data_IF_735259509458
#
_entry.id   IF_735259509458
#
_cell.length_a   1.000
_cell.length_b   1.000
_cell.length_c   1.000
_cell.angle_alpha   90.00
_cell.angle_beta   90.00
_cell.angle_gamma   90.00
#
_symmetry.space_group_name_H-M   'P 1'
#
loop_
_entity.id
_entity.type
_entity.pdbx_description
1 polymer ?
#
# COMPACT_ATOMS: atom_id res chain seq x y z
N UNK A 1 23.81 12.69 4.07
CA UNK A 1 23.90 11.62 3.01
C UNK A 1 22.49 10.92 3.98
N UNK A 2 21.10 11.09 3.34
CA UNK A 2 20.05 10.51 4.10
C UNK A 2 19.81 9.06 4.10
N UNK A 3 20.11 8.02 5.43
CA UNK A 3 20.22 6.82 5.63
C UNK A 3 18.75 5.76 5.03
N UNK A 4 17.77 6.49 4.93
CA UNK A 4 16.70 6.38 3.56
C UNK A 4 16.74 5.65 2.41
N UNK A 5 17.91 6.40 1.52
CA UNK A 5 18.34 5.70 0.48
C UNK A 5 18.91 4.78 0.54
N UNK A 6 19.92 4.56 1.77
CA UNK A 6 21.01 3.55 2.16
C UNK A 6 19.92 2.01 2.42
N UNK A 7 19.00 1.79 2.89
CA UNK A 7 18.43 0.59 2.98
C UNK A 7 17.54 -0.22 1.85
N UNK A 8 17.12 1.36 0.92
CA UNK A 8 16.78 0.86 -0.20
C UNK A 8 17.41 0.11 -1.48
N UNK A 9 18.69 0.96 -1.43
CA UNK A 9 19.74 0.80 -2.03
C UNK A 9 20.32 -1.00 -1.72
N UNK A 10 20.52 -0.59 -0.76
CA UNK A 10 21.69 -2.52 0.24
C UNK A 10 20.33 -3.05 -0.58
N UNK A 11 19.16 -2.83 0.07
CA UNK A 11 18.10 -4.16 -0.36
C UNK A 11 18.04 -4.13 -1.91
N UNK A 12 18.52 -3.66 -2.64
CA UNK A 12 18.61 -3.74 -4.21
C UNK A 12 19.70 -4.52 -4.62
N UNK A 13 21.09 -3.80 -3.97
CA UNK A 13 22.00 -4.34 -4.16
C UNK A 13 21.98 -6.08 -3.64
N UNK A 14 21.37 -6.43 -2.54
CA UNK A 14 21.34 -7.96 -2.22
C UNK A 14 20.48 -8.79 -2.75
N UNK A 15 19.54 -8.08 -3.66
CA UNK A 15 18.66 -8.66 -3.96
C UNK A 15 18.80 -9.90 -5.19
N UNK A 16 20.09 -9.89 -5.74
CA UNK A 16 20.73 -10.82 -6.53
C UNK A 16 20.28 -12.33 -5.50
N UNK A 17 20.68 -12.25 -4.47
CA UNK A 17 21.27 -13.49 -3.68
C UNK A 17 19.89 -14.36 -3.34
N UNK A 18 18.94 -13.53 -3.41
CA UNK A 18 17.34 -13.73 -2.47
C UNK A 18 16.38 -14.47 -4.06
N UNK A 19 15.98 -15.33 -3.78
CA UNK A 19 15.12 -16.00 -4.91
C UNK A 19 13.95 -15.25 -4.74
N UNK A 20 13.29 -14.61 -3.86
CA UNK A 20 12.20 -13.79 -3.71
C UNK A 20 12.68 -12.02 -3.63
N UNK A 21 11.99 -11.61 -3.56
CA UNK A 21 11.72 -10.21 -4.00
C UNK A 21 12.09 -9.90 -2.60
N UNK A 22 12.64 -8.85 -1.70
CA UNK A 22 13.36 -8.62 -1.06
C UNK A 22 12.04 -7.50 -0.59
N UNK A 23 11.23 -7.12 0.21
CA UNK A 23 9.98 -6.49 0.57
C UNK A 23 10.01 -5.36 1.80
N UNK A 24 10.96 -5.87 3.02
CA UNK A 24 10.81 -5.04 4.16
C UNK A 24 12.62 -5.59 5.13
N UNK A 25 13.45 -4.99 5.98
CA UNK A 25 13.92 -5.00 6.36
C UNK A 25 13.22 -5.48 8.00
N UNK A 26 14.08 -6.13 8.95
CA UNK A 26 14.06 -6.39 10.25
C UNK A 26 15.11 -5.77 10.32
N UNK A 27 15.08 -4.40 11.67
CA UNK A 27 16.18 -4.03 12.11
C UNK A 27 16.07 -3.98 13.79
N UNK A 28 17.26 -4.82 14.46
CA UNK A 28 16.97 -5.23 15.39
C UNK A 28 15.78 -5.76 15.83
N UNK A 29 15.03 -6.53 15.72
CA UNK A 29 14.06 -7.22 15.32
C UNK A 29 12.75 -6.76 15.29
N UNK A 30 12.82 -4.98 14.82
CA UNK A 30 11.74 -4.24 14.25
C UNK A 30 11.40 -4.40 12.94
N UNK A 31 9.86 -4.69 12.44
CA UNK A 31 10.04 -4.68 11.17
C UNK A 31 9.81 -3.38 10.67
N UNK A 32 10.73 -2.93 9.78
CA UNK A 32 11.24 -1.37 8.73
C UNK A 32 10.59 -1.95 7.25
N UNK A 33 9.97 -0.47 6.78
CA UNK A 33 9.48 -0.57 5.50
C UNK A 33 11.33 0.20 4.71
N UNK A 34 11.33 -0.35 3.71
CA UNK A 34 12.25 -0.15 2.80
C UNK A 34 12.92 1.42 2.09
N UNK A 35 11.49 2.16 2.19
CA UNK A 35 11.90 3.62 2.27
C UNK A 35 11.44 4.22 3.39
N UNK A 36 11.33 3.63 4.44
CA UNK A 36 10.95 4.32 6.02
C UNK A 36 12.07 5.33 6.29
N UNK A 37 12.01 6.22 6.79
CA UNK A 37 12.93 7.35 7.36
C UNK A 37 13.75 6.24 8.84
N UNK A 38 14.25 5.26 8.71
CA UNK A 38 15.05 4.73 9.87
C UNK A 38 16.19 5.32 9.90
N UNK A 39 16.92 5.54 10.73
CA UNK A 39 18.19 6.07 11.03
C UNK A 39 19.25 4.58 11.77
N UNK A 40 19.60 4.12 10.29
CA UNK A 40 20.03 2.94 10.96
C UNK A 40 21.52 2.90 11.22
N UNK A 41 21.69 2.54 12.41
CA UNK A 41 23.53 2.96 12.84
C UNK A 41 24.42 1.98 12.37
N UNK A 42 25.29 2.01 11.84
CA UNK A 42 26.35 1.37 11.34
C UNK A 42 26.52 -0.56 12.18
N UNK A 43 26.04 -0.06 13.55
CA UNK A 43 26.15 -0.97 14.72
C UNK A 43 24.81 -2.11 14.31
N UNK A 44 23.65 -1.82 13.94
CA UNK A 44 22.59 -2.12 13.75
C UNK A 44 22.74 -3.57 12.83
N UNK A 45 21.92 -4.58 13.45
CA UNK A 45 22.03 -5.87 12.61
C UNK A 45 20.62 -6.18 12.11
N UNK A 46 20.61 -6.02 10.70
CA UNK A 46 19.64 -6.42 10.07
C UNK A 46 18.94 -7.39 8.87
N UNK A 47 18.00 -7.95 9.06
CA UNK A 47 17.89 -8.94 8.10
C UNK A 47 16.71 -8.65 7.11
N UNK A 48 16.99 -9.55 5.40
CA UNK A 48 16.07 -9.07 4.89
C UNK A 48 14.72 -9.90 4.72
N UNK A 49 13.86 -9.31 4.72
CA UNK A 49 12.59 -9.98 4.63
C UNK A 49 11.94 -10.33 3.48
N UNK A 50 11.14 -10.63 2.99
CA UNK A 50 11.16 -11.28 1.80
C UNK A 50 9.60 -11.77 0.91
N UNK A 51 9.25 -11.87 0.18
CA UNK A 51 7.67 -12.61 -0.27
C UNK A 51 7.84 -13.93 0.25
N UNK A 52 8.36 -14.54 0.51
CA UNK A 52 8.83 -15.98 1.02
C UNK A 52 7.83 -15.70 2.61
N UNK A 53 8.23 -14.82 3.23
CA UNK A 53 8.11 -14.70 4.49
C UNK A 53 6.84 -14.26 4.51
N UNK A 54 5.83 -14.40 5.84
CA UNK A 54 4.52 -14.17 6.11
C UNK A 54 4.26 -12.72 6.27
N UNK A 55 4.83 -12.16 6.36
CA UNK A 55 5.07 -10.37 7.27
C UNK A 55 5.05 -9.36 5.83
N UNK A 56 6.26 -10.31 4.67
CA UNK A 56 6.54 -10.04 3.67
C UNK A 56 5.75 -9.85 2.54
N UNK A 57 4.88 -11.36 2.32
CA UNK A 57 4.10 -11.34 1.21
C UNK A 57 2.49 -11.02 2.08
N UNK A 58 2.38 -10.34 3.29
CA UNK A 58 1.21 -9.53 3.63
C UNK A 58 1.28 -8.19 3.31
N UNK A 59 2.58 -7.60 3.14
CA UNK A 59 2.95 -6.41 2.89
C UNK A 59 2.78 -6.04 1.18
N UNK A 60 3.48 -7.08 0.46
CA UNK A 60 3.25 -7.34 -1.41
C UNK A 60 1.78 -7.40 -1.57
N UNK A 61 1.09 -8.17 -1.07
CA UNK A 61 -0.60 -8.30 -1.05
C UNK A 61 -1.23 -6.60 -0.86
N UNK A 62 -0.53 -6.23 0.28
CA UNK A 62 -1.45 -4.71 0.91
C UNK A 62 -1.09 -3.59 -0.85
N UNK A 63 0.32 -3.36 -0.55
CA UNK A 63 0.47 -2.84 -1.70
C UNK A 63 -0.03 -3.46 -3.22
N UNK A 64 -0.18 -4.75 -3.60
CA UNK A 64 -0.86 -4.81 -4.76
C UNK A 64 -2.25 -4.57 -4.82
N UNK A 65 -3.11 -4.69 -3.52
CA UNK A 65 -4.42 -3.61 -3.70
C UNK A 65 -4.28 -2.70 -3.71
N UNK A 66 -3.59 -1.89 -2.86
CA UNK A 66 -3.43 -0.38 -3.32
C UNK A 66 -3.39 0.08 -4.99
N UNK A 67 -2.73 -0.60 -5.34
CA UNK A 67 -2.13 -0.65 -6.68
C UNK A 67 -3.63 -1.19 -7.77
N UNK A 68 -4.48 -1.86 -7.57
CA UNK A 68 -5.64 -2.30 -8.09
C UNK A 68 -6.57 -1.40 -7.78
N UNK A 69 -6.69 -0.62 -6.68
CA UNK A 69 -8.00 0.37 -6.57
C UNK A 69 -7.31 1.65 -7.33
N UNK A 70 -6.13 1.77 -7.10
CA UNK A 70 -5.41 2.82 -8.00
C UNK A 70 -5.73 2.81 -9.41
N UNK A 71 -5.68 1.57 -9.71
CA UNK A 71 -5.87 1.66 -11.11
C UNK A 71 -7.43 1.38 -11.46
N UNK A 72 -7.92 0.69 -11.32
CA UNK A 72 -9.57 0.44 -11.46
C UNK A 72 -9.86 2.54 -11.07
N UNK A 73 -9.49 3.70 -10.35
CA UNK A 73 -10.09 4.65 -10.39
C UNK A 73 -9.53 5.29 -11.58
N UNK A 74 -8.27 4.86 -12.17
CA UNK A 74 -7.27 5.46 -13.16
C UNK A 74 -8.35 5.20 -14.71
N UNK A 75 -8.94 4.13 -14.25
CA UNK A 75 -9.86 3.55 -15.51
C UNK A 75 -10.91 4.15 -15.59
N UNK A 76 -11.62 3.89 -14.60
CA UNK A 76 -13.22 4.17 -14.24
C UNK A 76 -13.79 5.34 -13.37
N UNK A 77 -12.60 5.92 -13.16
CA UNK A 77 -13.17 7.15 -12.21
C UNK A 77 -13.72 6.94 -10.83
N UNK A 78 -14.12 7.76 -10.23
CA UNK A 78 -15.21 7.87 -8.96
C UNK A 78 -15.94 7.00 -8.53
N UNK A 79 -16.83 6.85 -10.02
CA UNK A 79 -17.79 6.19 -9.40
C UNK A 79 -18.02 4.75 -9.24
N UNK A 80 -16.78 3.99 -10.10
CA UNK A 80 -16.40 2.88 -9.56
C UNK A 80 -15.72 2.04 -8.50
N UNK A 81 -16.23 1.95 -7.21
CA UNK A 81 -15.79 1.68 -6.28
C UNK A 81 -15.70 0.38 -6.02
N UNK A 82 -14.53 -0.34 -5.53
CA UNK A 82 -14.00 -1.25 -5.08
C UNK A 82 -14.03 -1.88 -4.11
N UNK A 83 -14.59 -2.82 -3.07
CA UNK A 83 -14.19 -2.95 -1.27
C UNK A 83 -13.61 -4.06 -1.36
N UNK A 84 -12.27 -4.16 -0.59
CA UNK A 84 -11.61 -5.86 -0.52
C UNK A 84 -12.98 -6.35 0.68
N UNK A 85 -13.42 -7.63 0.54
CA UNK A 85 -14.35 -7.83 2.11
C UNK A 85 -13.86 -8.67 2.87
N UNK A 86 -13.27 -9.96 2.15
CA UNK A 86 -12.46 -10.90 2.91
C UNK A 86 -11.66 -11.63 2.02
N UNK A 87 -10.57 -12.35 2.98
CA UNK A 87 -9.68 -13.16 2.42
C UNK A 87 -10.44 -14.42 2.41
N UNK A 88 -9.89 -14.96 0.87
CA UNK A 88 -10.47 -16.40 0.48
C UNK A 88 -9.47 -17.39 -0.24
N UNK A 89 -8.93 -18.13 0.66
CA UNK A 89 -7.85 -19.03 0.58
C UNK A 89 -6.53 -17.85 0.41
N UNK A 90 -6.09 -18.04 -1.09
CA UNK A 90 -4.62 -17.35 -1.42
C UNK A 90 -4.85 -15.86 -2.38
N UNK A 91 -6.19 -15.47 -2.11
CA UNK A 91 -7.05 -14.46 -2.68
C UNK A 91 -7.84 -13.52 -2.13
N UNK A 92 -8.57 -12.53 -2.81
CA UNK A 92 -9.11 -11.86 -1.92
C UNK A 92 -10.42 -11.90 -2.70
N UNK A 93 -11.83 -11.99 -1.93
CA UNK A 93 -13.20 -11.62 -2.42
C UNK A 93 -12.99 -9.90 -2.60
N UNK A 94 -13.37 -9.47 -3.93
CA UNK A 94 -13.73 -8.38 -4.11
C UNK A 94 -15.20 -7.77 -4.41
N UNK A 95 -15.86 -6.94 -3.60
CA UNK A 95 -16.96 -6.10 -4.65
C UNK A 95 -17.10 -5.10 -5.28
N UNK A 96 -17.35 -4.66 -6.42
CA UNK A 96 -17.23 -4.08 -7.51
C UNK A 96 -18.54 -3.06 -7.67
N UNK A 97 -19.18 -1.78 -6.86
CA UNK A 97 -20.04 -1.16 -6.67
C UNK A 97 -20.08 -0.29 -8.29
N UNK A 98 -21.10 0.20 -8.50
CA UNK A 98 -20.93 1.43 -9.59
C UNK A 98 -21.87 0.46 -10.98
N UNK A 99 -21.88 1.80 -11.81
CA UNK A 99 -22.28 1.35 -13.38
C UNK A 99 -21.03 1.15 -14.20
N UNK A 100 -20.67 -0.03 -14.18
CA UNK A 100 -19.81 -1.21 -14.68
C UNK A 100 -19.94 -2.74 -14.35
N UNK A 101 -20.07 -2.68 -15.77
CA UNK A 101 -20.04 -4.80 -15.76
C UNK A 101 -18.79 -5.43 -15.40
N UNK A 102 -18.72 -6.23 -14.76
CA UNK A 102 -17.09 -6.82 -14.13
C UNK A 102 -17.53 -7.89 -14.97
N UNK A 103 -16.44 -7.87 -16.34
CA UNK A 103 -16.23 -8.76 -17.49
C UNK A 103 -14.90 -9.30 -17.55
N UNK A 104 -14.62 -10.03 -18.65
CA UNK A 104 -13.05 -9.77 -19.14
C UNK A 104 -12.25 -8.46 -19.30
N UNK A 105 -13.25 -7.89 -20.48
CA UNK A 105 -12.71 -6.57 -20.79
C UNK A 105 -12.44 -5.60 -19.72
N UNK A 106 -13.36 -5.54 -17.89
CA UNK A 106 -13.03 -5.30 -17.32
C UNK A 106 -11.43 -5.56 -16.40
N UNK A 107 -10.83 -6.79 -16.47
CA UNK A 107 -10.25 -7.18 -16.07
C UNK A 107 -9.05 -7.00 -16.80
N UNK A 108 -9.27 -7.39 -17.79
CA UNK A 108 -7.98 -6.59 -19.08
C UNK A 108 -7.56 -5.41 -18.66
N UNK A 109 -8.33 -4.31 -18.82
CA UNK A 109 -8.17 -2.88 -19.05
C UNK A 109 -7.50 -2.29 -17.38
N UNK A 110 -8.08 -2.88 -16.21
CA UNK A 110 -7.27 -3.16 -15.13
C UNK A 110 -6.07 -3.48 -15.19
N UNK A 111 -5.76 -4.70 -15.58
CA UNK A 111 -4.31 -5.13 -14.88
C UNK A 111 -3.56 -4.76 -16.10
N UNK A 112 -3.80 -4.27 -17.37
CA UNK A 112 -2.90 -3.57 -18.14
C UNK A 112 -2.75 -2.04 -17.27
N UNK A 113 -3.56 -1.20 -16.71
CA UNK A 113 -3.45 -0.31 -16.16
C UNK A 113 -1.99 -0.54 -14.60
N UNK A 114 -2.26 -1.46 -13.94
CA UNK A 114 -1.82 -1.78 -12.89
C UNK A 114 -0.47 -2.24 -13.41
N UNK A 115 -0.09 -2.85 -14.74
CA UNK A 115 1.49 -3.35 -15.34
C UNK A 115 1.98 -1.34 -15.78
N UNK A 116 1.39 -0.45 -16.49
CA UNK A 116 1.61 0.41 -16.90
C UNK A 116 1.96 1.31 -15.31
N UNK A 117 1.18 1.38 -14.11
CA UNK A 117 1.81 1.96 -13.13
C UNK A 117 2.97 0.98 -12.19
N UNK A 118 2.92 -0.10 -12.54
CA UNK A 118 4.49 -0.65 -12.02
C UNK A 118 5.71 -0.06 -13.04
N UNK A 119 5.86 -0.25 -13.98
CA UNK A 119 6.16 0.46 -15.14
C UNK A 119 7.06 1.62 -15.11
N UNK A 120 6.18 2.85 -14.12
CA UNK A 120 6.17 4.02 -14.03
C UNK A 120 6.77 4.02 -13.04
N UNK A 121 7.33 2.80 -12.04
CA UNK A 121 7.87 3.03 -10.90
C UNK A 121 6.97 3.71 -9.84
N UNK A 122 5.98 4.41 -9.71
CA UNK A 122 5.53 5.27 -8.79
C UNK A 122 5.54 4.98 -6.86
N UNK A 123 6.04 5.94 -6.45
CA UNK A 123 6.78 5.67 -4.97
C UNK A 123 5.14 5.45 -4.11
N UNK A 124 4.86 4.68 -3.57
CA UNK A 124 4.14 4.74 -2.17
C UNK A 124 4.23 5.83 -1.29
N UNK A 125 4.10 6.55 -0.99
CA UNK A 125 3.97 8.12 0.04
C UNK A 125 3.43 7.57 1.05
N UNK A 126 4.16 7.20 2.47
CA UNK A 126 3.20 6.98 3.73
C UNK A 126 3.71 8.60 4.52
N UNK A 127 2.14 8.76 4.79
CA UNK A 127 1.78 9.95 5.79
C UNK A 127 1.51 10.00 7.18
N UNK A 128 1.49 10.64 8.17
CA UNK A 128 1.08 10.65 9.39
C UNK A 128 -0.04 11.91 9.52
N UNK A 129 -1.33 11.43 9.70
CA UNK A 129 -1.61 12.71 10.07
C UNK A 129 -2.95 12.66 10.99
N UNK A 130 -3.71 13.58 11.66
CA UNK A 130 -4.27 13.61 13.16
C UNK A 130 -5.36 12.81 13.02
N UNK A 131 -6.38 11.81 13.37
CA UNK A 131 -7.67 11.21 13.36
C UNK A 131 -8.69 12.21 12.72
N UNK A 132 -8.60 13.39 13.46
CA UNK A 132 -9.46 14.34 12.76
C UNK A 132 -9.44 14.68 11.21
N UNK A 133 -8.20 14.40 10.79
CA UNK A 133 -7.71 15.03 9.51
C UNK A 133 -8.23 14.12 8.60
N UNK A 134 -7.74 12.94 9.30
CA UNK A 134 -8.07 11.67 8.16
C UNK A 134 -9.45 11.05 8.34
N UNK A 135 -10.42 11.45 9.08
CA UNK A 135 -11.84 11.60 9.11
C UNK A 135 -12.22 12.51 7.57
N UNK A 136 -11.48 13.56 8.18
CA UNK A 136 -11.86 14.93 6.73
C UNK A 136 -11.69 14.44 5.50
N UNK A 137 -10.50 14.04 5.16
CA UNK A 137 -9.86 13.16 4.15
C UNK A 137 -10.77 11.60 3.48
N UNK A 138 -11.26 11.27 4.52
CA UNK A 138 -12.21 10.25 3.52
C UNK A 138 -13.57 10.49 3.19
N UNK A 139 -13.88 11.63 4.40
CA UNK A 139 -15.47 12.47 3.41
C UNK A 139 -14.91 13.16 2.44
N UNK A 140 -14.05 14.05 2.41
CA UNK A 140 -14.02 14.24 0.92
C UNK A 140 -13.75 13.53 -0.23
N UNK A 141 -13.08 11.96 0.37
CA UNK A 141 -12.75 10.63 -0.97
C UNK A 141 -14.20 10.19 -0.94
N UNK A 142 -15.08 10.29 0.00
CA UNK A 142 -16.51 9.60 -0.31
C UNK A 142 -16.41 8.34 0.22
N UNK A 143 -15.33 8.15 0.95
CA UNK A 143 -15.03 6.79 1.85
C UNK A 143 -15.46 6.82 3.02
N UNK A 144 -16.94 6.73 2.93
CA UNK A 144 -17.83 6.56 4.31
C UNK A 144 -17.87 5.79 5.09
N UNK A 145 -17.46 4.66 4.59
CA UNK A 145 -17.33 3.07 5.36
C UNK A 145 -16.00 3.56 6.35
N UNK A 146 -14.89 4.17 5.99
CA UNK A 146 -14.05 4.37 6.40
C UNK A 146 -13.88 5.58 7.27
N UNK A 147 -14.33 6.22 6.92
CA UNK A 147 -15.26 7.71 7.86
C UNK A 147 -15.97 7.34 8.93
N UNK A 148 -16.64 6.45 8.71
CA UNK A 148 -17.91 5.63 10.31
C UNK A 148 -16.61 5.04 11.14
N UNK A 149 -15.62 4.22 10.13
CA UNK A 149 -14.86 3.64 11.44
C UNK A 149 -13.78 4.27 12.13
N UNK A 150 -13.28 5.15 11.39
CA UNK A 150 -12.41 6.28 12.33
C UNK A 150 -13.05 7.02 13.29
N UNK A 151 -14.12 7.18 12.99
CA UNK A 151 -14.69 7.81 14.81
C UNK A 151 -15.43 7.13 15.69
N UNK A 152 -14.88 5.65 15.62
CA UNK A 152 -14.95 4.95 17.21
C UNK A 152 -13.05 4.51 17.24
N UNK A 153 -12.45 5.44 16.37
CA UNK A 153 -10.94 4.32 16.70
C UNK A 153 -10.38 5.36 18.25
N UNK A 154 -9.83 5.00 19.11
CA UNK A 154 -9.17 5.66 19.64
C UNK A 154 -7.78 6.20 19.87
N UNK A 155 -7.16 6.13 18.20
CA UNK A 155 -6.01 6.24 17.78
C UNK A 155 -6.14 8.11 17.95
N UNK A 156 -4.65 8.98 18.21
CA UNK A 156 -4.57 10.23 17.93
C UNK A 156 -3.97 10.48 16.56
N UNK A 157 -3.25 9.84 16.13
CA UNK A 157 -2.59 9.58 14.88
C UNK A 157 -2.77 8.57 13.89
N UNK A 158 -2.88 8.54 12.73
CA UNK A 158 -3.24 7.35 11.81
C UNK A 158 -1.91 7.48 10.94
N UNK A 159 -1.52 6.19 10.00
CA UNK A 159 -0.49 6.52 8.93
C UNK A 159 -1.47 5.78 7.80
N UNK A 160 -1.65 7.18 6.45
CA UNK A 160 -2.44 7.05 5.24
C UNK A 160 -1.16 6.60 4.33
N UNK A 161 -1.63 5.67 3.35
CA UNK A 161 -0.66 5.81 1.95
C UNK A 161 -1.50 6.22 0.87
N UNK A 162 -0.40 6.92 -0.17
CA UNK A 162 -0.55 7.00 -0.93
C UNK A 162 -0.01 6.85 -2.47
N UNK A 163 -0.35 6.87 -3.50
CA UNK A 163 0.02 6.19 -4.52
C UNK A 163 -0.17 7.44 -5.82
N UNK A 164 1.54 8.40 -5.82
CA UNK A 164 1.34 9.56 -6.71
C UNK A 164 0.75 10.49 -5.94
N UNK A 165 2.22 11.78 -6.06
CA UNK A 165 1.59 12.89 -5.87
C UNK A 165 0.53 13.73 -6.49
N UNK A 166 0.04 13.22 -8.06
CA UNK A 166 -0.90 13.93 -8.49
C UNK A 166 -2.26 14.77 -7.95
N UNK A 167 -2.73 13.43 -7.02
CA UNK A 167 -3.73 13.95 -6.44
C UNK A 167 -3.50 13.40 -4.89
N UNK A 168 -3.10 14.41 -4.52
CA UNK A 168 -3.35 14.73 -3.37
C UNK A 168 -4.80 13.81 -2.12
N UNK A 169 -5.29 12.77 -2.38
CA UNK A 169 -6.48 12.63 -1.21
C UNK A 169 -5.85 10.61 -1.30
N UNK A 170 -6.13 10.41 0.21
CA UNK A 170 -5.86 8.93 0.67
C UNK A 170 -6.57 7.79 -0.15
N UNK A 171 -5.41 6.95 -0.57
CA UNK A 171 -6.22 5.86 -1.03
C UNK A 171 -5.45 4.49 0.25
N UNK A 172 -6.44 4.35 0.85
CA UNK A 172 -6.43 3.39 1.48
C UNK A 172 -5.59 3.01 2.93
N UNK A 173 -5.83 3.44 4.14
CA UNK A 173 -5.35 2.60 5.52
C UNK A 173 -5.06 1.46 5.05
N UNK A 174 -3.53 0.92 4.95
CA UNK A 174 -3.09 -0.44 5.73
C UNK A 174 -3.39 -0.14 7.22
N UNK A 175 -4.39 0.20 7.60
CA UNK A 175 -4.73 0.14 9.33
C UNK A 175 -3.74 -0.71 9.73
N UNK A 176 -2.96 -0.68 10.54
CA UNK A 176 -2.01 -1.41 11.24
C UNK A 176 -3.33 -2.77 12.09
N UNK A 177 -3.59 -3.75 11.53
CA UNK A 177 -4.45 -5.23 12.22
C UNK A 177 -3.06 -5.92 12.68
#
# INVERSE_FOLDING_TARGET
>A
MCIRDRLLEAALEAQSAYPHRIVLARVDGKLCELSGNIFVEDTCKYEWVTTADISGMQTYRRSATLLMLKAVRDVYGRKVKVCVEYSLSKGYYCSVSGDVKVDESFIEKVSERMRELVDSALPFTKFTVGLDEAIRIFHEEEMYDKEKLFRYRRASKVNLYAVSYTHLRAHETAANL
#
